data_IF_335312394969
#
_entry.id   IF_335312394969
#
_cell.length_a   1.000
_cell.length_b   1.000
_cell.length_c   1.000
_cell.angle_alpha   90.00
_cell.angle_beta   90.00
_cell.angle_gamma   90.00
#
_symmetry.space_group_name_H-M   'P 1'
#
loop_
_entity.id
_entity.type
_entity.pdbx_description
1 polymer ?
#
# COMPACT_ATOMS: atom_id res chain seq x y z
N UNK A 1 3.76 8.78 -14.94
CA UNK A 1 2.88 8.60 -14.13
C UNK A 1 2.44 8.50 -12.66
N UNK A 2 1.33 8.78 -12.30
CA UNK A 2 1.02 8.67 -10.80
C UNK A 2 0.70 7.14 -10.43
N UNK A 3 1.52 6.95 -9.10
CA UNK A 3 1.43 4.93 -8.64
C UNK A 3 1.06 5.40 -7.69
N UNK A 4 -0.27 5.12 -7.19
CA UNK A 4 -0.29 4.81 -5.78
C UNK A 4 0.02 3.22 -5.00
N UNK A 5 0.15 3.35 -3.83
CA UNK A 5 0.90 2.37 -3.23
C UNK A 5 0.05 2.13 -1.93
N UNK A 6 -0.37 1.14 -1.57
CA UNK A 6 -0.64 0.73 -0.03
C UNK A 6 0.13 0.52 0.59
N UNK A 7 0.17 0.22 1.98
CA UNK A 7 1.32 0.65 2.94
C UNK A 7 1.13 -0.46 3.88
N UNK A 8 0.60 -0.80 4.85
CA UNK A 8 0.41 -1.82 5.27
C UNK A 8 0.01 -3.23 4.51
N UNK A 9 0.65 -4.50 4.51
CA UNK A 9 -0.04 -5.32 3.55
C UNK A 9 0.36 -5.49 2.35
N UNK A 10 0.47 -4.09 1.94
CA UNK A 10 1.54 -4.30 0.45
C UNK A 10 2.92 -4.07 0.36
N UNK A 11 3.76 -2.89 1.08
CA UNK A 11 4.82 -2.60 1.38
C UNK A 11 5.39 -2.63 2.80
N UNK A 12 4.59 -2.56 3.54
CA UNK A 12 4.86 -3.17 5.25
C UNK A 12 4.73 -3.47 6.30
N UNK A 13 4.97 -4.19 6.80
CA UNK A 13 4.20 -5.19 7.92
C UNK A 13 4.63 -5.16 9.41
N UNK A 14 4.37 -5.48 10.21
CA UNK A 14 4.29 -5.66 11.47
C UNK A 14 5.80 -6.43 12.33
N UNK A 15 5.94 -6.06 13.34
CA UNK A 15 7.46 -7.12 13.66
C UNK A 15 7.52 -8.23 14.14
N UNK A 16 6.08 -9.02 14.42
CA UNK A 16 6.02 -10.12 14.50
C UNK A 16 6.33 -11.09 12.81
N UNK A 17 6.02 -10.46 11.88
CA UNK A 17 6.11 -10.86 10.53
C UNK A 17 7.37 -11.31 10.12
N UNK A 18 8.43 -11.01 10.73
CA UNK A 18 10.03 -10.41 10.73
C UNK A 18 10.06 -12.36 10.47
N UNK A 19 10.73 -12.96 9.16
CA UNK A 19 11.16 -13.99 9.04
C UNK A 19 10.31 -15.57 9.05
N UNK A 20 9.18 -14.96 9.08
CA UNK A 20 7.63 -15.78 9.06
C UNK A 20 7.07 -16.16 7.79
N UNK A 21 6.77 -16.93 7.37
CA UNK A 21 5.84 -17.41 6.37
C UNK A 21 4.51 -16.52 6.06
N UNK A 22 4.47 -16.31 4.67
CA UNK A 22 3.07 -15.32 4.40
C UNK A 22 1.92 -15.31 5.32
N UNK A 23 1.50 -17.57 5.89
CA UNK A 23 0.61 -17.89 6.39
C UNK A 23 0.14 -17.53 7.89
N UNK A 24 1.72 -17.61 8.04
CA UNK A 24 1.97 -17.68 9.68
C UNK A 24 1.69 -15.75 9.72
N UNK A 25 2.05 -14.96 8.86
CA UNK A 25 1.58 -13.52 8.90
C UNK A 25 0.20 -12.93 8.63
N UNK A 26 -0.22 -13.84 7.86
CA UNK A 26 -2.11 -13.32 7.67
C UNK A 26 -2.48 -14.10 9.22
N UNK A 27 -2.05 -15.29 9.54
CA UNK A 27 -2.83 -15.83 10.69
C UNK A 27 -2.66 -14.80 12.14
N UNK A 28 -1.47 -14.03 12.31
CA UNK A 28 -0.80 -12.92 13.23
C UNK A 28 -2.35 -11.76 12.74
N UNK A 29 -2.60 -11.87 11.72
CA UNK A 29 -3.42 -10.38 11.68
C UNK A 29 -4.69 -11.08 12.01
N UNK A 30 -5.26 -12.46 11.68
CA UNK A 30 -6.67 -12.57 12.06
C UNK A 30 -6.42 -13.14 13.82
N UNK A 31 -5.71 -13.59 14.12
CA UNK A 31 -5.45 -13.29 15.70
C UNK A 31 -5.24 -12.26 16.51
N UNK A 32 -5.20 -10.94 15.60
CA UNK A 32 -5.16 -9.66 16.37
C UNK A 32 -3.53 -9.97 17.22
N UNK A 33 -2.39 -10.12 16.57
CA UNK A 33 -1.57 -9.98 17.29
C UNK A 33 -0.78 -8.75 17.63
N UNK A 34 -0.42 -7.96 19.07
CA UNK A 34 -0.15 -7.52 19.63
C UNK A 34 0.47 -5.86 19.04
N UNK A 35 1.48 -7.03 17.93
CA UNK A 35 2.44 -6.24 16.78
C UNK A 35 1.98 -5.23 15.87
N UNK A 36 0.33 -6.21 15.82
CA UNK A 36 -0.25 -5.02 14.46
C UNK A 36 -0.56 -3.56 15.05
N UNK A 37 -0.29 -3.26 15.87
CA UNK A 37 -0.81 -1.62 16.58
C UNK A 37 0.31 -1.11 16.60
N UNK A 38 1.61 -1.57 16.40
CA UNK A 38 3.22 -0.94 16.60
C UNK A 38 3.39 -0.42 15.53
N UNK A 39 2.69 0.27 15.21
CA UNK A 39 2.78 0.85 13.71
C UNK A 39 4.35 1.73 13.46
N UNK A 40 4.94 2.23 14.25
CA UNK A 40 6.15 3.60 14.53
C UNK A 40 6.87 1.74 14.37
N UNK A 41 6.79 0.55 14.40
CA UNK A 41 7.78 -0.39 14.38
C UNK A 41 7.69 -1.45 13.09
N UNK A 42 6.91 -1.10 12.50
CA UNK A 42 6.32 -1.68 11.33
C UNK A 42 7.88 -1.33 10.38
N UNK A 43 7.91 -2.31 9.20
CA UNK A 43 9.42 -2.20 8.67
C UNK A 43 8.89 -2.75 7.28
N UNK A 44 10.06 -2.87 5.97
CA UNK A 44 9.77 -2.70 4.50
C UNK A 44 9.33 -4.55 4.24
N UNK A 45 8.76 -4.77 3.57
CA UNK A 45 7.93 -6.10 2.73
C UNK A 45 9.28 -6.05 1.55
N UNK A 46 10.09 -7.10 1.85
CA UNK A 46 11.44 -6.61 0.83
C UNK A 46 12.21 -5.90 0.58
N UNK A 47 12.42 -5.47 -1.00
CA UNK A 47 12.89 -4.59 -1.44
C UNK A 47 12.30 -3.51 -1.96
N UNK A 48 10.81 -2.81 -1.23
CA UNK A 48 10.15 -2.37 -1.90
C UNK A 48 10.40 -0.92 -1.88
N UNK A 49 11.46 -0.18 -0.23
CA UNK A 49 12.17 0.73 -0.81
C UNK A 49 13.11 0.92 -1.99
N UNK A 50 13.11 0.25 -2.23
CA UNK A 50 14.41 -0.09 -3.66
C UNK A 50 13.76 0.06 -5.03
N UNK A 51 12.44 -1.25 -4.92
CA UNK A 51 11.59 -0.59 -6.01
C UNK A 51 11.22 0.92 -6.36
N UNK A 52 10.29 1.05 -5.81
CA UNK A 52 9.79 2.51 -5.35
C UNK A 52 10.61 3.31 -5.92
N UNK A 53 12.01 3.21 -5.24
CA UNK A 53 13.04 4.38 -5.48
C UNK A 53 13.43 4.34 -7.34
N UNK A 54 13.29 3.12 -7.82
CA UNK A 54 13.73 3.23 -9.03
C UNK A 54 12.64 3.52 -9.85
N UNK A 55 11.67 3.34 -9.52
CA UNK A 55 10.25 4.10 -10.39
C UNK A 55 10.72 5.57 -9.79
N UNK A 56 10.39 5.91 -9.29
CA UNK A 56 10.59 7.52 -9.22
C UNK A 56 11.59 8.29 -9.71
N UNK A 57 12.71 7.19 -9.86
CA UNK A 57 13.63 7.62 -10.68
C UNK A 57 13.89 7.97 -12.30
N UNK A 58 12.86 6.96 -12.41
CA UNK A 58 12.04 7.17 -13.94
C UNK A 58 10.87 8.04 -14.13
N UNK A 59 11.06 9.05 -13.15
CA UNK A 59 9.76 9.94 -13.59
C UNK A 59 8.39 9.96 -13.00
N UNK A 60 8.02 8.81 -12.67
CA UNK A 60 6.62 8.68 -11.79
C UNK A 60 6.74 8.87 -10.56
N UNK A 61 5.33 9.79 -10.13
CA UNK A 61 5.05 10.11 -8.87
C UNK A 61 4.86 9.13 -8.08
N UNK A 62 5.15 9.03 -6.73
CA UNK A 62 4.88 7.65 -5.80
C UNK A 62 3.64 8.55 -4.73
N UNK A 63 2.59 7.51 -4.62
CA UNK A 63 1.49 8.14 -3.65
C UNK A 63 1.38 7.05 -2.82
N UNK A 64 1.52 6.97 -1.57
CA UNK A 64 1.20 6.48 -0.86
C UNK A 64 -0.44 6.02 -0.11
N UNK A 65 -1.06 5.02 0.24
CA UNK A 65 -1.96 5.01 0.88
C UNK A 65 -2.30 4.47 2.03
N UNK A 66 -2.13 5.13 3.24
CA UNK A 66 -2.91 4.31 4.57
C UNK A 66 -4.10 3.96 5.46
N UNK A 67 -4.52 3.10 5.36
CA UNK A 67 -5.92 2.50 6.39
C UNK A 67 -5.99 3.19 7.77
N UNK A 68 -4.68 3.73 8.25
CA UNK A 68 -4.85 4.54 9.52
C UNK A 68 -5.41 6.15 9.36
N UNK A 69 -6.47 6.28 10.14
CA UNK A 69 -7.33 7.63 10.31
C UNK A 69 -6.71 8.52 11.91
N UNK A 70 -5.97 7.44 12.75
CA UNK A 70 -5.70 8.36 13.94
C UNK A 70 -4.30 9.10 13.26
N UNK A 71 -3.94 10.77 13.89
CA UNK A 71 -3.15 11.07 13.22
C UNK A 71 -1.69 10.72 14.04
N UNK A 72 -1.98 9.81 15.03
CA UNK A 72 -0.92 9.84 15.54
C UNK A 72 -0.47 8.27 15.02
N UNK A 73 -1.06 7.73 14.35
CA UNK A 73 -1.17 6.15 13.51
C UNK A 73 -0.50 6.39 12.29
N UNK A 74 -1.13 7.70 11.71
CA UNK A 74 -0.59 7.97 10.29
C UNK A 74 0.47 8.88 10.49
N UNK A 75 1.18 9.47 11.75
CA UNK A 75 2.57 10.12 11.62
C UNK A 75 3.64 8.87 11.63
N UNK A 76 3.24 8.04 12.74
CA UNK A 76 3.75 6.28 12.80
C UNK A 76 4.64 5.94 11.46
N UNK A 77 3.29 5.93 10.39
CA UNK A 77 3.63 5.27 8.95
C UNK A 77 3.91 6.46 8.14
N UNK A 78 4.29 7.72 8.18
CA UNK A 78 5.17 8.46 7.71
C UNK A 78 6.70 8.50 7.72
N UNK A 79 6.85 8.14 9.12
CA UNK A 79 8.13 8.01 9.95
C UNK A 79 9.08 7.07 9.27
N UNK A 80 8.16 5.67 9.24
CA UNK A 80 8.35 4.37 8.97
C UNK A 80 8.91 4.74 7.61
N UNK A 81 8.62 5.42 7.33
CA UNK A 81 8.60 5.43 5.69
C UNK A 81 9.67 6.59 5.06
N UNK A 82 9.86 7.34 5.96
CA UNK A 82 10.91 7.96 5.92
C UNK A 82 12.73 7.49 6.52
N UNK A 83 12.45 6.76 7.59
CA UNK A 83 13.45 6.00 8.14
C UNK A 83 13.82 4.59 7.60
N UNK A 84 12.93 4.00 6.29
CA UNK A 84 13.00 2.94 6.09
C UNK A 84 13.92 3.03 4.01
N UNK A 85 13.99 4.62 4.10
CA UNK A 85 14.17 5.23 2.81
C UNK A 85 13.48 5.39 1.84
N UNK A 86 12.11 4.98 1.79
CA UNK A 86 11.69 5.08 0.70
C UNK A 86 11.29 6.27 0.22
N UNK A 87 11.22 7.02 -1.30
CA UNK A 87 11.34 7.82 -1.97
C UNK A 87 9.96 8.61 -1.64
N UNK A 88 10.73 10.22 -1.62
CA UNK A 88 9.82 10.83 -1.33
C UNK A 88 8.17 10.96 -2.23
N UNK A 89 6.95 10.94 -1.17
CA UNK A 89 5.69 10.78 -2.44
C UNK A 89 4.34 11.19 -0.73
N UNK A 90 3.39 11.88 -0.86
CA UNK A 90 2.12 11.93 -0.03
C UNK A 90 1.66 10.74 0.21
N UNK A 91 1.50 10.97 1.83
CA UNK A 91 0.75 9.82 2.32
C UNK A 91 -0.93 10.31 2.53
N UNK A 92 -1.54 9.72 1.88
CA UNK A 92 -2.91 9.84 1.49
C UNK A 92 -3.72 8.65 2.82
N UNK A 93 -4.49 9.52 3.47
CA UNK A 93 -5.71 8.92 4.34
C UNK A 93 -6.66 9.24 4.16
N UNK A 94 -7.50 8.03 5.03
CA UNK A 94 -9.18 8.78 5.03
C UNK A 94 -9.26 9.63 6.29
N UNK A 95 -10.20 10.95 6.01
CA UNK A 95 -10.43 11.29 7.73
C UNK A 95 -11.79 10.37 7.94
N UNK A 96 -12.53 10.65 9.00
CA UNK A 96 -13.30 10.32 9.81
C UNK A 96 -14.98 9.87 9.25
N UNK A 97 -15.05 10.91 8.17
CA UNK A 97 -15.82 11.12 6.58
C UNK A 97 -15.36 11.02 5.49
N UNK A 98 -14.32 10.53 5.20
CA UNK A 98 -13.80 10.51 4.02
C UNK A 98 -14.02 8.79 3.70
N UNK A 99 -14.97 8.56 2.81
CA UNK A 99 -14.12 7.18 1.82
C UNK A 99 -12.85 7.19 0.99
N UNK A 100 -12.47 6.30 0.45
CA UNK A 100 -11.41 6.35 -0.31
C UNK A 100 -11.66 6.89 -1.80
N UNK A 101 -13.35 6.11 -2.16
CA UNK A 101 -13.46 6.71 -3.49
C UNK A 101 -13.82 8.29 -3.43
N UNK A 102 -13.63 9.26 -2.30
CA UNK A 102 -13.16 10.44 -2.12
C UNK A 102 -12.13 10.89 -2.61
N UNK A 103 -11.10 10.06 -1.54
CA UNK A 103 -9.65 10.28 -1.51
C UNK A 103 -9.03 10.39 -3.29
N UNK A 104 -9.54 8.97 -3.90
CA UNK A 104 -9.07 8.82 -5.32
C UNK A 104 -9.61 9.56 -6.16
N UNK A 105 -10.88 9.83 -6.22
CA UNK A 105 -11.32 11.10 -6.99
C UNK A 105 -10.37 12.32 -6.95
N UNK A 106 -10.19 12.69 -6.17
CA UNK A 106 -9.27 13.36 -5.85
C UNK A 106 -7.74 14.24 -6.65
N UNK A 107 -7.40 12.55 -6.59
CA UNK A 107 -5.80 12.18 -6.52
C UNK A 107 -5.98 10.72 -7.00
N UNK A 108 -6.63 11.24 -8.49
CA UNK A 108 -6.39 9.84 -9.53
C UNK A 108 -5.11 9.38 -10.12
N UNK A 109 -5.04 8.01 -9.86
CA UNK A 109 -3.46 7.53 -9.98
C UNK A 109 -3.96 7.06 -11.55
N UNK A 110 -2.60 6.73 -12.17
CA UNK A 110 -2.73 5.62 -13.06
C UNK A 110 -2.78 4.70 -12.65
N UNK A 111 -1.77 4.07 -11.76
CA UNK A 111 -2.00 2.91 -11.15
C UNK A 111 -1.70 2.95 -9.75
N UNK A 112 -2.94 1.40 -9.80
CA UNK A 112 -2.84 1.24 -8.03
C UNK A 112 -2.62 0.12 -8.08
N UNK A 113 -1.39 -0.40 -6.56
CA UNK A 113 -1.07 -1.65 -6.39
C UNK A 113 -1.43 -1.33 -4.65
N UNK A 114 -2.16 -2.65 -4.47
CA UNK A 114 -2.92 -3.00 -2.97
C UNK A 114 -2.69 -4.65 -3.13
N UNK A 115 -2.74 -4.83 -1.94
CA UNK A 115 -2.84 -6.43 -1.40
C UNK A 115 -4.42 -6.63 -1.57
N UNK A 116 -4.30 -8.43 -1.47
CA UNK A 116 -5.40 -8.70 -1.89
C UNK A 116 -6.89 -8.85 -0.56
N UNK A 117 -6.06 -8.47 0.89
CA UNK A 117 -7.19 -8.10 2.04
C UNK A 117 -7.38 -9.92 2.48
N UNK A 118 -6.45 -10.42 1.95
CA UNK A 118 -6.94 -12.41 2.31
C UNK A 118 -7.18 -12.32 3.81
N UNK A 119 -6.30 -11.32 5.05
CA UNK A 119 -6.54 -11.81 6.48
C UNK A 119 -7.50 -10.62 6.60
N UNK A 120 -8.59 -10.02 6.01
CA UNK A 120 -9.98 -9.25 6.78
C UNK A 120 -10.99 -9.10 5.50
N UNK A 121 -11.27 -10.47 4.20
CA UNK A 121 -11.89 -11.10 3.99
C UNK A 121 -11.99 -10.92 2.27
N UNK A 122 -10.15 -10.61 1.86
CA UNK A 122 -10.16 -11.16 0.45
C UNK A 122 -10.53 -9.95 -0.39
N UNK A 123 -10.60 -9.77 -1.62
CA UNK A 123 -10.70 -9.50 -3.11
C UNK A 123 -11.90 -8.35 -2.70
N UNK A 124 -12.58 -8.28 -2.55
CA UNK A 124 -14.36 -7.47 -2.27
C UNK A 124 -13.92 -6.42 -0.99
N UNK A 125 -13.12 -7.01 -0.13
CA UNK A 125 -12.34 -5.54 0.86
C UNK A 125 -11.66 -4.58 -0.11
N UNK A 126 -10.67 -5.19 -1.19
CA UNK A 126 -9.63 -4.39 -1.93
C UNK A 126 -10.89 -2.96 -2.21
N UNK A 127 -9.58 -1.52 -2.33
CA UNK A 127 -10.67 -0.45 -2.92
C UNK A 127 -11.03 0.00 -4.16
N UNK A 128 -10.40 -0.53 -5.13
CA UNK A 128 -10.22 -1.06 -6.60
C UNK A 128 -11.59 -1.86 -7.01
N UNK A 129 -11.90 -2.74 -5.73
CA UNK A 129 -13.57 -3.37 -6.45
C UNK A 129 -14.08 -2.53 -5.75
N UNK A 130 -14.60 -2.00 -4.82
CA UNK A 130 -15.31 -0.76 -4.65
C UNK A 130 -15.31 0.69 -5.71
N UNK A 131 -14.32 0.78 -6.56
CA UNK A 131 -14.33 1.78 -7.16
C UNK A 131 -15.90 1.67 -8.23
N UNK A 132 -16.06 3.40 -8.53
CA UNK A 132 -17.05 3.83 -9.73
C UNK A 132 -17.00 3.13 -10.99
N UNK A 133 -17.43 2.29 -11.82
CA UNK A 133 -16.99 1.60 -12.67
C UNK A 133 -16.12 2.87 -14.17
N UNK A 134 -16.73 4.62 -14.08
CA UNK A 134 -15.50 5.24 -14.91
C UNK A 134 -14.54 5.58 -14.54
N UNK A 135 -14.45 4.97 -12.50
CA UNK A 135 -12.42 5.38 -11.96
C UNK A 135 -12.67 4.22 -12.58
N UNK A 136 -12.77 2.98 -12.74
CA UNK A 136 -12.25 1.81 -13.05
C UNK A 136 -11.54 1.64 -14.12
N UNK A 137 -12.15 3.10 -15.13
CA UNK A 137 -11.77 2.63 -17.02
C UNK A 137 -10.40 3.29 -16.75
N UNK A 138 -10.01 4.57 -15.80
CA UNK A 138 -8.97 4.82 -15.96
C UNK A 138 -7.49 4.64 -15.04
N UNK A 139 -7.66 3.74 -14.12
CA UNK A 139 -6.44 3.15 -13.43
C UNK A 139 -6.42 2.50 -13.79
N UNK A 140 -5.31 1.57 -13.83
CA UNK A 140 -4.87 0.45 -13.74
C UNK A 140 -4.47 -0.02 -12.15
N UNK A 141 -5.28 -1.36 -11.95
CA UNK A 141 -5.56 -2.22 -10.55
C UNK A 141 -4.02 -3.71 -11.19
N UNK A 142 -2.87 -3.14 -10.30
CA UNK A 142 -1.92 -4.21 -10.20
C UNK A 142 -2.35 -4.81 -8.32
N UNK A 143 -2.84 -5.91 -8.51
CA UNK A 143 -3.18 -6.66 -6.83
C UNK A 143 -1.92 -7.63 -6.73
N UNK A 144 -1.39 -7.20 -5.58
CA UNK A 144 -0.68 -8.08 -5.26
C UNK A 144 -1.44 -9.24 -3.75
N UNK A 145 -0.21 -10.21 -3.82
CA UNK A 145 -0.55 -10.80 -2.41
C UNK A 145 -0.37 -10.26 -1.31
N UNK A 146 -1.33 -10.22 -0.05
CA UNK A 146 -1.33 -9.54 0.70
C UNK A 146 0.40 -10.41 2.05
N UNK A 147 1.03 -9.28 2.31
CA UNK A 147 2.70 -9.55 2.56
C UNK A 147 3.16 -10.19 1.90
N UNK A 148 3.27 -10.81 0.33
CA UNK A 148 4.39 -10.86 -0.55
C UNK A 148 5.20 -9.40 -0.69
N UNK A 149 4.69 -8.59 -0.58
CA UNK A 149 5.25 -7.68 -1.20
C UNK A 149 5.36 -7.26 -2.88
N UNK A 150 5.95 -6.26 -3.39
CA UNK A 150 6.13 -5.89 -4.68
C UNK A 150 7.46 -6.29 -5.29
N UNK A 151 8.19 -6.92 -4.55
CA UNK A 151 9.88 -7.15 -5.57
C UNK A 151 9.83 -7.79 -6.69
N UNK A 152 8.35 -9.13 -7.03
CA UNK A 152 8.04 -9.78 -8.06
C UNK A 152 7.57 -8.30 -9.60
N UNK A 153 7.50 -7.38 -9.21
CA UNK A 153 6.87 -6.47 -10.13
C UNK A 153 7.74 -6.20 -11.04
N UNK A 154 7.95 -5.55 -12.42
CA UNK A 154 9.40 -5.40 -13.03
C UNK A 154 9.50 -3.92 -12.54
N UNK A 155 11.03 -3.68 -12.98
CA UNK A 155 11.76 -2.90 -12.14
C UNK A 155 11.19 -1.51 -13.33
N UNK A 156 11.21 -1.45 -14.55
CA UNK A 156 10.40 -0.72 -15.59
C UNK A 156 8.63 -0.59 -15.73
N UNK A 157 8.13 0.31 -15.21
CA UNK A 157 6.40 0.42 -15.51
C UNK A 157 6.24 0.90 -16.45
N UNK A 158 5.85 0.28 -17.52
CA UNK A 158 5.36 0.58 -19.13
C UNK A 158 4.08 1.61 -18.72
N UNK A 159 3.80 2.48 -19.53
CA UNK A 159 3.12 3.19 -19.91
C UNK A 159 2.18 2.56 -20.77
N UNK A 160 0.32 2.23 -20.39
CA UNK A 160 -0.29 1.90 -21.34
C UNK A 160 -0.58 2.23 -22.69
N UNK A 161 -0.06 2.20 -23.52
CA UNK A 161 -0.55 2.18 -24.46
C UNK A 161 -1.85 2.21 -25.20
N UNK A 162 -2.22 3.70 -25.73
CA UNK A 162 -3.57 3.79 -25.44
C UNK A 162 -3.65 3.60 -27.08
#
# INVERSE_FOLDING_TARGET
MRVMVFTEGTILYHTAALNQTRETIVQQVKDKHPSIYEFSSYFPIGEAPRKLTEWSKQGHQILYMTSRTKPSEIQAIKDVLTNHHFPEGELLHRSTYDDYAAILAKNIPDIIIEDDCESIGGSPMMIYSKLDPDLKTRITSIPVKEFAGIDHLPDKLMEKTI
#
